data_IF_554412073936
#
_entry.id   IF_554412073936
#
_cell.length_a   1.000
_cell.length_b   1.000
_cell.length_c   1.000
_cell.angle_alpha   90.00
_cell.angle_beta   90.00
_cell.angle_gamma   90.00
#
_symmetry.space_group_name_H-M   'P 1'
#
loop_
_entity.id
_entity.type
_entity.pdbx_description
1 polymer ?
#
# COMPACT_ATOMS: atom_id res chain seq x y z
N UNK A 1 -13.11 7.80 8.80
CA UNK A 1 -12.07 7.98 9.17
C UNK A 1 -12.07 8.50 10.46
N UNK A 2 -13.23 9.47 10.77
CA UNK A 2 -12.63 9.64 12.14
C UNK A 2 -12.64 9.09 13.24
N UNK A 3 -13.82 8.11 13.45
CA UNK A 3 -14.27 6.77 14.18
C UNK A 3 -12.62 6.10 14.72
N UNK A 4 -11.95 5.65 13.38
CA UNK A 4 -10.96 5.35 13.12
C UNK A 4 -9.69 5.99 13.48
N UNK A 5 -9.46 7.16 13.60
CA UNK A 5 -8.53 7.95 13.73
C UNK A 5 -8.79 8.56 15.73
N UNK A 6 -10.10 8.89 15.99
CA UNK A 6 -9.70 8.85 17.37
C UNK A 6 -9.72 7.56 18.19
N UNK A 7 -10.50 6.49 17.62
CA UNK A 7 -9.77 5.18 18.36
C UNK A 7 -8.37 4.63 18.54
N UNK A 8 -7.66 5.22 17.01
CA UNK A 8 -6.20 4.37 16.98
C UNK A 8 -5.28 5.50 18.14
N UNK A 9 -5.85 7.43 18.16
CA UNK A 9 -4.96 7.73 19.22
C UNK A 9 -5.77 7.92 20.56
N UNK A 10 -6.54 7.00 21.09
CA UNK A 10 -6.97 6.15 21.78
C UNK A 10 -5.97 5.33 22.13
N UNK A 11 -5.74 4.76 21.59
CA UNK A 11 -4.87 3.71 22.00
C UNK A 11 -3.43 3.67 21.55
N UNK A 12 -2.89 5.09 21.06
CA UNK A 12 -2.24 5.00 21.10
C UNK A 12 -1.19 5.33 22.42
N UNK A 13 -2.30 6.27 23.01
CA UNK A 13 -1.87 7.10 24.68
C UNK A 13 -1.81 6.47 26.11
N UNK A 14 -1.82 4.91 25.74
CA UNK A 14 -2.02 3.52 26.30
C UNK A 14 -0.86 2.52 25.87
N UNK A 15 -0.16 2.98 24.71
CA UNK A 15 0.24 1.79 23.98
C UNK A 15 1.81 2.75 23.28
N UNK A 16 3.05 2.92 24.38
CA UNK A 16 4.26 3.52 23.75
C UNK A 16 4.67 3.29 22.22
N UNK A 17 4.75 1.87 22.14
CA UNK A 17 4.49 1.48 20.37
C UNK A 17 4.30 2.24 19.59
N UNK A 18 2.83 2.50 19.58
CA UNK A 18 1.09 2.47 18.43
C UNK A 18 1.62 4.07 19.04
N UNK A 19 2.15 4.91 19.84
CA UNK A 19 2.23 6.21 19.42
C UNK A 19 3.43 6.67 18.66
N UNK A 20 4.66 5.61 19.17
CA UNK A 20 6.33 5.97 18.38
C UNK A 20 5.68 5.74 16.82
N UNK A 21 4.88 4.67 16.32
CA UNK A 21 4.45 4.63 14.87
C UNK A 21 3.22 5.53 14.50
N UNK A 22 2.24 6.07 15.44
CA UNK A 22 1.22 7.03 14.95
C UNK A 22 2.59 8.64 14.47
N UNK A 23 3.64 8.62 15.29
CA UNK A 23 4.81 9.99 15.10
C UNK A 23 5.39 10.02 14.07
N UNK A 24 5.72 8.55 13.51
CA UNK A 24 6.51 8.37 12.43
C UNK A 24 5.90 8.72 10.82
N UNK A 25 4.10 8.65 11.19
CA UNK A 25 3.41 8.69 9.91
C UNK A 25 3.21 10.18 9.65
N UNK A 26 2.90 10.55 11.51
CA UNK A 26 2.72 11.77 10.91
C UNK A 26 3.54 12.78 10.57
N UNK A 27 4.82 12.28 10.94
CA UNK A 27 6.45 12.96 10.36
C UNK A 27 6.41 12.73 8.52
N UNK A 28 6.06 11.63 8.45
CA UNK A 28 6.06 11.27 6.82
C UNK A 28 4.85 12.37 6.04
N UNK A 29 3.71 12.39 6.64
CA UNK A 29 2.97 13.51 6.46
C UNK A 29 3.37 14.51 5.78
N UNK A 30 4.32 15.05 7.32
CA UNK A 30 4.74 16.31 7.35
C UNK A 30 6.06 15.89 6.03
N UNK A 31 6.79 15.30 5.92
CA UNK A 31 8.04 14.82 4.20
C UNK A 31 6.85 15.41 3.29
N UNK A 32 5.86 14.28 3.33
CA UNK A 32 5.07 14.81 1.49
C UNK A 32 4.60 16.02 1.31
N UNK A 33 4.52 16.64 2.28
CA UNK A 33 3.94 18.04 2.05
C UNK A 33 5.17 18.85 2.09
N UNK A 34 6.46 18.82 2.69
CA UNK A 34 7.21 19.84 2.58
C UNK A 34 7.81 19.84 1.30
N UNK A 35 8.05 21.40 0.78
CA UNK A 35 8.76 21.77 0.02
C UNK A 35 10.50 21.86 -0.16
N UNK A 36 11.34 22.32 1.24
CA UNK A 36 12.36 22.65 1.25
C UNK A 36 12.85 21.25 1.87
N UNK A 37 13.69 21.19 1.00
CA UNK A 37 15.29 19.43 1.30
C UNK A 37 15.29 19.66 2.53
N UNK A 38 15.60 20.39 3.00
CA UNK A 38 15.87 20.55 4.92
C UNK A 38 14.75 19.84 5.78
N UNK A 39 14.01 20.27 5.20
CA UNK A 39 12.63 20.05 6.40
C UNK A 39 12.11 18.54 5.93
N UNK A 40 12.20 17.79 4.25
CA UNK A 40 11.97 17.04 4.35
C UNK A 40 12.48 15.92 4.40
N UNK A 41 14.28 16.19 4.87
CA UNK A 41 15.33 15.44 5.67
C UNK A 41 15.34 15.20 7.20
N UNK A 42 14.41 16.02 7.82
CA UNK A 42 14.68 16.19 9.44
C UNK A 42 13.13 15.52 9.38
N UNK A 43 11.97 15.61 8.99
CA UNK A 43 10.54 14.67 8.80
C UNK A 43 10.93 13.10 8.32
N UNK A 44 11.81 13.20 7.61
CA UNK A 44 11.88 11.32 7.13
C UNK A 44 12.63 10.76 8.26
N UNK A 45 13.85 11.44 8.83
CA UNK A 45 14.98 11.08 9.85
C UNK A 45 13.88 10.80 10.79
N UNK A 46 13.22 12.29 11.01
CA UNK A 46 12.27 11.86 12.45
C UNK A 46 11.38 11.00 12.73
N UNK A 47 10.36 10.17 10.91
CA UNK A 47 10.01 8.79 11.07
C UNK A 47 10.64 7.94 11.20
N UNK A 48 12.14 7.87 10.76
CA UNK A 48 12.87 6.37 11.16
C UNK A 48 12.91 6.00 12.45
N UNK A 49 13.31 7.34 12.81
CA UNK A 49 14.01 7.34 14.45
C UNK A 49 12.77 6.67 15.02
N UNK A 50 11.35 7.62 14.87
CA UNK A 50 9.98 6.84 15.43
C UNK A 50 9.33 5.49 15.24
N UNK A 51 9.44 5.22 13.71
CA UNK A 51 9.55 3.63 13.26
C UNK A 51 10.77 2.71 14.12
N UNK A 52 11.48 2.67 14.17
CA UNK A 52 12.81 1.90 14.90
C UNK A 52 12.20 1.92 16.75
N UNK A 53 12.01 2.70 16.89
CA UNK A 53 11.66 3.27 18.46
C UNK A 53 10.15 2.16 18.63
N UNK A 54 9.66 2.52 17.65
CA UNK A 54 7.78 1.37 18.04
C UNK A 54 8.32 0.19 17.62
N UNK A 55 9.10 -0.28 16.41
CA UNK A 55 9.58 -1.79 16.97
C UNK A 55 10.58 -2.29 18.35
N UNK A 56 11.64 -1.73 18.74
CA UNK A 56 12.30 -1.70 19.48
C UNK A 56 11.51 -1.57 21.01
N UNK A 57 10.67 -0.95 21.30
CA UNK A 57 10.26 -0.93 22.39
C UNK A 57 8.33 -2.04 22.14
N UNK A 58 8.19 -2.03 21.29
CA UNK A 58 7.69 -3.77 20.97
C UNK A 58 8.02 -4.60 21.33
N UNK A 59 8.89 -5.12 20.95
CA UNK A 59 10.35 -5.95 20.97
C UNK A 59 10.54 -6.11 22.54
N UNK A 60 11.04 -5.47 22.97
CA UNK A 60 11.47 -5.03 24.46
C UNK A 60 10.14 -5.91 25.60
N UNK A 61 8.92 -5.28 25.45
CA UNK A 61 8.02 -5.62 25.94
C UNK A 61 7.98 -6.84 25.40
N UNK A 62 7.68 -6.95 24.46
CA UNK A 62 7.72 -8.60 23.88
C UNK A 62 8.74 -9.88 24.55
N UNK A 63 9.58 -9.47 25.49
CA UNK A 63 9.85 -10.69 25.86
C UNK A 63 9.08 -11.48 27.29
N UNK A 64 7.80 -10.59 27.38
CA UNK A 64 6.83 -11.53 28.25
C UNK A 64 5.49 -11.21 28.18
N UNK A 65 5.42 -10.46 27.05
CA UNK A 65 3.35 -10.46 26.08
C UNK A 65 3.70 -11.46 24.98
N UNK A 66 2.68 -12.82 25.34
CA UNK A 66 2.52 -13.09 24.64
C UNK A 66 0.62 -12.40 23.56
N UNK A 67 0.75 -12.07 22.44
CA UNK A 67 -0.52 -11.59 21.80
C UNK A 67 -1.47 -12.07 22.50
N UNK A 68 -2.53 -11.12 23.26
CA UNK A 68 -3.40 -11.20 24.42
C UNK A 68 -4.78 -11.10 23.79
N UNK A 69 -5.86 -11.08 23.66
CA UNK A 69 -6.99 -9.97 23.63
C UNK A 69 -7.26 -8.63 23.57
N UNK A 70 -6.67 -8.31 24.91
CA UNK A 70 -6.03 -6.53 24.98
C UNK A 70 -5.25 -5.97 24.16
N UNK A 71 -4.19 -6.82 23.91
CA UNK A 71 -2.84 -6.33 22.50
C UNK A 71 -3.61 -6.42 21.61
N UNK A 72 -4.71 -7.02 21.32
CA UNK A 72 -4.76 -7.66 19.62
C UNK A 72 -4.89 -6.16 18.95
N UNK A 73 -6.19 -5.32 19.12
CA UNK A 73 -6.15 -4.13 18.29
C UNK A 73 -5.18 -3.42 18.12
N UNK A 74 -3.77 -2.61 19.36
CA UNK A 74 -3.20 -1.89 19.31
C UNK A 74 -1.95 -2.54 18.00
N UNK A 75 -2.15 -4.04 18.19
CA UNK A 75 -0.72 -4.56 17.46
C UNK A 75 -1.22 -4.77 16.17
N UNK A 76 -2.55 -4.72 15.73
CA UNK A 76 -3.26 -5.03 14.57
C UNK A 76 -2.90 -3.32 14.07
N UNK A 77 -2.82 -2.29 14.89
CA UNK A 77 -2.67 -0.76 14.31
C UNK A 77 -1.04 -0.53 14.18
N UNK A 78 -0.56 -0.78 15.31
CA UNK A 78 0.76 -0.82 15.02
C UNK A 78 1.55 -1.20 13.73
N UNK A 79 1.13 -2.53 13.41
CA UNK A 79 1.55 -3.72 12.16
C UNK A 79 1.19 -2.62 10.72
N UNK A 80 -0.45 -2.30 10.74
CA UNK A 80 -0.80 -1.65 9.49
C UNK A 80 -0.21 -0.24 9.41
N UNK A 81 0.01 0.92 10.46
CA UNK A 81 1.00 1.72 9.96
C UNK A 81 1.98 1.75 10.12
N UNK A 82 2.95 0.49 10.06
CA UNK A 82 4.11 0.24 10.23
C UNK A 82 4.52 -0.40 8.18
N UNK A 83 3.04 -0.78 8.00
CA UNK A 83 3.06 -0.71 6.49
C UNK A 83 2.93 0.21 5.76
N UNK A 84 2.45 1.12 5.86
CA UNK A 84 2.34 2.21 5.02
C UNK A 84 3.08 3.03 5.43
N UNK A 85 3.98 3.25 6.52
CA UNK A 85 5.08 4.36 6.88
C UNK A 85 6.23 3.73 6.36
N UNK A 86 6.43 2.19 6.32
CA UNK A 86 7.53 1.42 5.55
C UNK A 86 7.07 1.86 3.71
N UNK A 87 6.38 1.74 3.16
CA UNK A 87 5.62 2.50 2.09
C UNK A 87 6.33 3.95 1.86
N UNK A 88 5.68 4.72 2.58
CA UNK A 88 5.80 6.21 2.33
C UNK A 88 7.54 6.60 2.67
N UNK A 89 7.89 6.13 3.46
CA UNK A 89 9.48 6.25 3.87
C UNK A 89 10.32 5.75 2.51
N UNK A 90 10.09 4.41 2.54
CA UNK A 90 11.42 4.38 0.92
C UNK A 90 10.22 4.89 -0.14
N UNK A 91 9.32 5.78 -0.34
CA UNK A 91 9.33 6.40 -1.89
C UNK A 91 9.31 7.84 -1.40
N UNK A 92 10.34 8.23 -0.27
CA UNK A 92 10.43 9.85 -0.06
C UNK A 92 11.96 10.18 0.40
N UNK A 93 12.28 10.31 -1.02
CA UNK A 93 13.77 10.80 -0.76
C UNK A 93 14.26 11.55 -0.02
N UNK A 94 15.52 11.01 1.25
CA UNK A 94 15.26 12.04 2.48
C UNK A 94 16.61 12.92 2.35
N UNK A 95 16.91 12.85 0.91
CA UNK A 95 18.08 14.14 0.06
C UNK A 95 17.77 14.19 -1.54
N UNK A 96 18.37 15.65 -1.70
CA UNK A 96 17.98 15.71 -3.32
C UNK A 96 19.26 14.90 -3.72
N UNK A 97 18.81 14.25 -5.22
CA UNK A 97 19.43 12.98 -6.04
C UNK A 97 19.66 11.50 -5.07
N UNK A 98 18.91 11.18 -3.66
CA UNK A 98 18.99 10.01 -2.80
C UNK A 98 17.77 9.10 -4.40
N UNK A 99 18.87 7.82 -5.25
CA UNK A 99 18.03 7.37 -5.89
C UNK A 99 17.15 5.80 -4.67
N UNK A 100 16.19 6.11 -5.39
CA UNK A 100 14.95 5.14 -4.49
C UNK A 100 15.46 3.30 -4.89
N UNK A 101 15.15 3.13 -3.41
CA UNK A 101 15.64 1.25 -4.21
C UNK A 101 14.47 0.88 -5.00
N UNK A 102 15.09 -0.32 -5.84
CA UNK A 102 13.24 -0.74 -6.39
C UNK A 102 12.69 -0.79 -6.42
N UNK A 103 11.23 -0.52 -6.85
CA UNK A 103 9.80 -0.35 -6.50
C UNK A 103 9.65 -1.88 -6.37
N UNK A 104 10.38 -3.00 -7.00
CA UNK A 104 9.96 -4.38 -6.41
C UNK A 104 10.10 -4.75 -5.05
N UNK A 105 11.06 -4.49 -5.00
CA UNK A 105 11.79 -4.73 -3.61
C UNK A 105 10.83 -3.68 -2.57
N UNK A 106 10.53 -2.65 -2.44
CA UNK A 106 9.85 -1.80 -1.16
C UNK A 106 8.22 -2.47 -1.26
N UNK A 107 7.79 -3.06 -2.19
CA UNK A 107 6.68 -3.57 -2.32
C UNK A 107 6.57 -5.00 -2.08
N UNK A 108 7.55 -5.34 -1.86
CA UNK A 108 7.88 -6.69 -1.09
C UNK A 108 8.17 -6.84 0.51
N UNK A 109 8.99 -5.46 0.72
CA UNK A 109 9.07 -5.33 1.90
C UNK A 109 7.54 -4.76 2.78
N UNK A 110 6.70 -4.25 1.80
CA UNK A 110 5.24 -3.82 2.93
C UNK A 110 4.47 -4.62 2.70
N UNK A 111 4.35 -5.85 1.33
CA UNK A 111 4.03 -7.46 1.42
C UNK A 111 4.42 -7.80 2.68
N UNK A 112 5.73 -8.31 3.49
CA UNK A 112 6.10 -8.71 4.20
C UNK A 112 4.95 -8.65 5.27
N UNK A 113 5.33 -7.27 5.77
CA UNK A 113 3.77 -6.53 7.08
C UNK A 113 2.73 -6.89 6.53
N UNK A 114 1.83 -6.72 5.59
CA UNK A 114 0.60 -7.21 5.25
C UNK A 114 0.41 -8.93 5.47
N UNK A 115 1.16 -9.72 5.13
CA UNK A 115 1.02 -10.57 5.52
C UNK A 115 1.40 -11.19 6.94
N UNK A 116 2.00 -10.65 7.57
CA UNK A 116 2.17 -10.87 9.31
C UNK A 116 0.81 -10.10 10.07
N UNK A 117 0.12 -9.33 9.32
CA UNK A 117 -1.08 -8.35 9.49
C UNK A 117 -1.79 -9.78 9.14
N UNK A 118 -2.07 -10.03 8.01
CA UNK A 118 -2.86 -11.33 7.94
C UNK A 118 -3.00 -12.28 8.60
N UNK A 119 -1.98 -13.29 8.80
CA UNK A 119 -1.46 -13.61 10.03
C UNK A 119 -2.12 -14.30 10.79
N UNK A 120 -1.69 -12.53 11.97
CA UNK A 120 -2.20 -12.52 12.95
C UNK A 120 -3.83 -12.65 13.28
N UNK A 121 -4.78 -11.64 12.00
CA UNK A 121 -6.18 -11.64 11.89
C UNK A 121 -6.60 -13.52 12.15
N UNK A 122 -5.84 -14.24 11.21
CA UNK A 122 -5.90 -15.45 11.10
C UNK A 122 -5.86 -16.23 12.08
N UNK A 123 -4.34 -16.47 12.81
CA UNK A 123 -4.27 -16.66 13.97
C UNK A 123 -5.51 -16.60 15.29
N UNK A 124 -5.71 -15.56 15.28
CA UNK A 124 -6.83 -14.86 16.31
C UNK A 124 -7.77 -14.17 15.82
N UNK A 125 -8.78 -15.13 15.54
CA UNK A 125 -10.01 -15.04 14.22
C UNK A 125 -10.76 -14.48 15.43
N UNK A 126 -11.16 -14.98 17.02
CA UNK A 126 -12.00 -15.41 17.56
C UNK A 126 -11.75 -13.74 17.93
N UNK A 127 -10.22 -13.32 18.36
CA UNK A 127 -10.51 -11.94 18.81
C UNK A 127 -10.84 -10.68 17.82
N UNK A 128 -10.21 -10.88 16.63
CA UNK A 128 -10.57 -10.72 15.50
C UNK A 128 -11.92 -10.10 14.81
N UNK A 129 -12.82 -11.45 15.16
CA UNK A 129 -14.24 -11.02 15.24
C UNK A 129 -14.91 -10.24 16.47
N UNK A 130 -14.52 -9.81 17.22
CA UNK A 130 -15.30 -8.83 18.56
C UNK A 130 -14.35 -7.77 18.81
N UNK A 131 -13.03 -7.31 18.08
CA UNK A 131 -12.31 -6.09 18.05
C UNK A 131 -13.07 -5.26 17.69
N UNK A 132 -12.59 -3.74 18.57
CA UNK A 132 -13.19 -2.56 17.79
C UNK A 132 -12.96 -2.21 16.71
N UNK A 133 -11.64 -3.02 16.21
CA UNK A 133 -11.61 -2.49 14.85
C UNK A 133 -12.13 -3.33 13.90
N UNK A 134 -12.82 -4.44 13.85
CA UNK A 134 -13.88 -4.83 13.36
C UNK A 134 -14.94 -4.25 13.18
N UNK A 135 -15.63 -3.61 14.13
CA UNK A 135 -16.64 -2.89 14.75
C UNK A 135 -16.99 -1.26 14.27
N UNK A 136 -15.28 -0.73 14.07
CA UNK A 136 -15.32 0.13 13.34
C UNK A 136 -15.13 0.26 11.46
N UNK A 137 -14.45 -0.56 11.33
CA UNK A 137 -14.74 -1.46 9.69
C UNK A 137 -15.75 -1.38 9.23
N UNK A 138 -16.57 -2.38 10.13
CA UNK A 138 -18.08 -2.42 9.94
C UNK A 138 -19.35 -1.68 9.67
N UNK A 139 -18.67 -0.11 10.10
CA UNK A 139 -19.60 0.74 10.33
C UNK A 139 -20.30 1.16 9.58
N UNK A 140 -21.26 1.63 9.24
CA UNK A 140 -22.16 2.13 8.29
C UNK A 140 -21.98 3.95 8.10
N UNK A 141 -21.00 4.95 9.10
CA UNK A 141 -20.70 5.55 8.32
C UNK A 141 -19.13 5.48 7.81
N UNK A 142 -18.09 4.75 7.76
CA UNK A 142 -17.23 3.78 6.91
C UNK A 142 -17.29 3.51 5.77
N UNK A 143 -18.61 2.67 5.52
CA UNK A 143 -19.83 1.96 4.40
C UNK A 143 -20.33 2.88 3.66
N UNK A 144 -20.99 4.23 4.01
CA UNK A 144 -21.81 5.00 3.56
C UNK A 144 -20.47 6.26 2.42
N UNK A 145 -18.84 6.19 2.55
CA UNK A 145 -18.22 6.58 1.80
C UNK A 145 -18.76 6.38 0.47
N UNK A 146 -19.27 5.17 0.36
CA UNK A 146 -19.24 3.94 -1.03
C UNK A 146 -19.98 4.64 -2.22
N UNK A 147 -20.96 5.81 -2.10
CA UNK A 147 -21.58 6.70 -3.43
C UNK A 147 -20.50 7.65 -4.21
N UNK A 148 -19.03 7.70 -3.79
CA UNK A 148 -18.73 9.11 -4.68
C UNK A 148 -17.96 8.18 -5.45
N UNK A 149 -17.60 6.82 -5.76
CA UNK A 149 -16.06 6.71 -6.40
C UNK A 149 -16.29 6.56 -8.07
N UNK A 150 -15.20 7.63 -8.22
CA UNK A 150 -15.27 7.57 -10.02
C UNK A 150 -15.00 6.17 -10.66
N UNK A 151 -14.16 5.15 -9.85
CA UNK A 151 -13.66 3.88 -10.50
C UNK A 151 -15.16 2.65 -10.59
N UNK A 152 -15.25 2.19 -11.57
CA UNK A 152 -16.76 1.29 -11.47
C UNK A 152 -15.89 0.02 -11.46
N UNK A 153 -16.77 -1.03 -11.48
CA UNK A 153 -16.66 -2.67 -11.35
C UNK A 153 -16.21 -2.78 -12.98
N UNK A 154 -16.80 -2.44 -13.62
CA UNK A 154 -16.67 -2.85 -15.01
C UNK A 154 -15.38 -1.97 -15.50
N UNK A 155 -15.05 -0.73 -15.27
CA UNK A 155 -13.80 0.06 -15.51
C UNK A 155 -12.73 -1.01 -14.74
N UNK A 156 -12.93 -1.53 -13.87
CA UNK A 156 -11.90 -2.10 -13.56
C UNK A 156 -12.05 -3.71 -14.13
N UNK A 157 -12.83 -4.43 -14.43
CA UNK A 157 -12.73 -5.46 -15.68
C UNK A 157 -12.28 -5.02 -17.07
N UNK A 158 -12.45 -3.80 -17.89
CA UNK A 158 -12.18 -3.12 -18.85
C UNK A 158 -10.63 -2.87 -18.96
N UNK A 159 -9.96 -2.55 -17.20
CA UNK A 159 -8.31 -2.51 -17.30
C UNK A 159 -7.82 -4.04 -17.44
N UNK A 160 -8.38 -5.03 -16.87
CA UNK A 160 -8.03 -6.18 -16.92
C UNK A 160 -8.07 -6.89 -17.91
N UNK A 161 -9.08 -6.67 -18.86
CA UNK A 161 -8.95 -7.53 -19.85
C UNK A 161 -8.27 -6.23 -21.02
N UNK A 162 -7.73 -5.45 -20.98
CA UNK A 162 -7.02 -4.45 -21.53
C UNK A 162 -5.62 -5.21 -21.28
N UNK A 163 -4.94 -5.17 -20.56
CA UNK A 163 -3.82 -5.85 -19.93
C UNK A 163 -3.65 -7.13 -20.54
N UNK A 164 -4.69 -8.36 -20.55
CA UNK A 164 -4.42 -9.38 -20.99
C UNK A 164 -4.29 -9.54 -22.71
N UNK A 165 -5.33 -8.04 -23.24
CA UNK A 165 -5.31 -8.53 -24.56
C UNK A 165 -3.81 -7.97 -25.05
N UNK A 166 -3.25 -7.26 -24.37
CA UNK A 166 -1.63 -7.00 -24.72
C UNK A 166 -0.79 -8.27 -24.21
N UNK A 167 -1.04 -8.96 -23.50
CA UNK A 167 -0.59 -10.16 -22.59
C UNK A 167 -0.45 -11.42 -23.83
N UNK A 168 -1.60 -11.55 -24.28
CA UNK A 168 -1.59 -12.83 -25.05
C UNK A 168 -1.14 -13.06 -26.52
N UNK A 169 -0.53 -11.56 -26.45
CA UNK A 169 0.74 -11.90 -27.95
C UNK A 169 1.69 -13.13 -27.58
N UNK A 170 1.95 -13.23 -26.24
CA UNK A 170 2.86 -14.01 -25.75
C UNK A 170 2.16 -15.77 -25.08
N UNK A 171 1.51 -16.48 -25.78
CA UNK A 171 0.63 -17.41 -25.02
C UNK A 171 1.31 -18.06 -24.49
N UNK A 172 2.30 -18.48 -23.54
CA UNK A 172 2.44 -19.09 -22.76
C UNK A 172 2.59 -18.88 -21.34
N UNK A 173 2.57 -17.05 -20.80
CA UNK A 173 2.92 -16.49 -19.83
C UNK A 173 1.08 -15.90 -19.59
N UNK A 174 0.03 -16.07 -20.27
CA UNK A 174 -1.24 -15.73 -20.57
C UNK A 174 -2.13 -16.21 -19.20
N UNK A 175 -1.96 -17.38 -19.19
CA UNK A 175 -2.15 -18.37 -17.80
C UNK A 175 -2.54 -17.38 -16.61
N UNK A 176 -0.65 -17.55 -16.05
CA UNK A 176 -0.46 -16.44 -14.79
C UNK A 176 -0.86 -15.42 -14.28
N UNK A 177 -0.58 -14.38 -15.85
CA UNK A 177 -1.00 -12.97 -15.86
C UNK A 177 -2.66 -12.76 -15.66
N UNK A 178 -3.04 -13.56 -15.88
CA UNK A 178 -5.08 -13.94 -15.93
C UNK A 178 -5.19 -13.92 -14.47
N UNK A 179 -4.47 -15.06 -13.57
CA UNK A 179 -4.84 -15.56 -12.56
C UNK A 179 -4.39 -14.43 -11.64
N UNK A 180 -3.23 -13.54 -11.66
CA UNK A 180 -2.88 -12.24 -10.95
C UNK A 180 -3.46 -11.14 -11.47
N UNK A 181 -4.18 -10.89 -12.19
CA UNK A 181 -5.40 -9.95 -12.78
C UNK A 181 -6.78 -10.30 -12.09
N UNK A 182 -6.90 -11.39 -11.96
CA UNK A 182 -8.18 -11.54 -11.46
C UNK A 182 -8.07 -11.82 -9.73
N UNK A 183 -6.73 -11.99 -9.23
CA UNK A 183 -6.45 -11.93 -7.78
C UNK A 183 -6.88 -10.02 -7.46
N UNK A 184 -6.20 -9.31 -8.16
CA UNK A 184 -6.49 -7.79 -8.21
C UNK A 184 -7.55 -7.16 -8.04
N UNK A 185 -8.35 -7.80 -9.55
CA UNK A 185 -10.14 -7.54 -9.08
C UNK A 185 -10.81 -8.35 -7.72
N UNK A 186 -10.30 -9.18 -7.24
CA UNK A 186 -10.58 -9.98 -6.18
C UNK A 186 -10.07 -8.80 -5.05
N UNK A 187 -9.47 -8.04 -4.64
CA UNK A 187 -8.94 -7.32 -4.17
C UNK A 187 -9.48 -6.17 -4.09
N UNK A 188 -10.03 -5.32 -5.25
CA UNK A 188 -10.55 -4.33 -5.23
C UNK A 188 -12.57 -4.47 -4.67
N UNK A 189 -12.87 -6.05 -5.17
CA UNK A 189 -14.39 -6.07 -5.05
C UNK A 189 -14.49 -6.60 -3.29
N UNK A 190 -13.58 -7.07 -2.89
CA UNK A 190 -13.45 -7.77 -1.07
C UNK A 190 -13.19 -6.35 -0.66
N UNK A 191 -13.30 -5.63 -0.98
CA UNK A 191 -12.81 -3.59 -0.19
C UNK A 191 -13.77 -2.20 -0.62
N UNK A 192 -14.98 -3.23 -1.60
CA UNK A 192 -15.66 -2.45 -2.13
C UNK A 192 -15.31 -1.33 -3.00
N UNK A 193 -14.57 -1.64 -3.59
CA UNK A 193 -13.80 -1.06 -4.68
C UNK A 193 -13.05 0.38 -4.11
N UNK A 194 -12.70 0.10 -2.84
CA UNK A 194 -11.98 1.15 -2.11
C UNK A 194 -10.48 1.31 -2.24
N UNK A 195 -9.92 0.23 -1.92
CA UNK A 195 -8.98 -0.49 -2.09
C UNK A 195 -8.05 -1.79 -3.03
N UNK A 196 -7.19 -1.64 -3.29
CA UNK A 196 -6.51 -3.01 -4.05
C UNK A 196 -5.14 -3.26 -3.11
N UNK A 197 -5.46 -2.60 -1.64
CA UNK A 197 -3.43 -2.90 -1.21
C UNK A 197 -3.93 -3.90 -0.54
N UNK A 198 -4.69 -5.17 -0.60
CA UNK A 198 -4.66 -6.58 -0.16
C UNK A 198 -4.82 -7.62 -1.10
N UNK A 199 -4.23 -6.80 -2.59
CA UNK A 199 -3.82 -7.58 -3.23
C UNK A 199 -2.31 -7.82 -3.34
N UNK A 200 -1.71 -7.31 -2.50
CA UNK A 200 -0.10 -7.58 -2.01
C UNK A 200 -0.23 -8.79 -1.20
N UNK A 201 -1.30 -9.82 -0.46
CA UNK A 201 -1.47 -10.25 0.05
C UNK A 201 -1.89 -11.79 -0.58
N UNK A 202 -2.55 -11.33 -1.39
CA UNK A 202 -3.23 -12.23 -2.97
C UNK A 202 -2.62 -13.08 -3.72
N UNK A 203 -1.17 -11.74 -4.40
CA UNK A 203 -0.49 -12.22 -5.40
C UNK A 203 0.37 -13.27 -4.99
N UNK A 204 0.97 -14.00 -5.68
CA UNK A 204 1.70 -14.86 -5.71
C UNK A 204 3.10 -14.29 -5.67
N UNK A 205 4.74 -15.13 -5.03
CA UNK A 205 5.83 -14.52 -5.13
C UNK A 205 6.39 -14.60 -6.53
N UNK A 206 6.27 -15.45 -7.42
CA UNK A 206 6.60 -15.50 -8.60
C UNK A 206 6.27 -14.08 -9.54
N UNK A 207 5.38 -13.29 -9.04
CA UNK A 207 5.04 -11.91 -10.29
C UNK A 207 6.21 -11.16 -9.68
N UNK A 208 6.61 -11.41 -8.22
CA UNK A 208 7.86 -10.28 -7.71
C UNK A 208 9.19 -10.94 -8.54
N UNK A 209 9.40 -11.90 -8.51
CA UNK A 209 10.41 -12.37 -9.50
C UNK A 209 10.90 -11.66 -10.81
N UNK A 210 9.20 -12.10 -11.70
CA UNK A 210 8.76 -11.48 -12.66
C UNK A 210 9.14 -10.02 -12.98
N UNK A 211 8.74 -9.36 -12.33
CA UNK A 211 8.88 -7.86 -11.91
C UNK A 211 10.04 -7.64 -11.78
N UNK A 212 11.02 -8.26 -10.82
CA UNK A 212 12.23 -7.97 -10.92
C UNK A 212 13.57 -8.26 -12.18
N UNK A 213 12.91 -9.48 -12.76
CA UNK A 213 13.11 -9.83 -13.60
C UNK A 213 13.38 -8.36 -15.35
N UNK A 214 12.36 -7.54 -14.63
CA UNK A 214 12.24 -6.29 -15.71
C UNK A 214 10.69 -7.05 -16.97
N UNK A 215 10.29 -8.17 -16.35
CA UNK A 215 9.32 -8.61 -17.48
C UNK A 215 8.44 -7.28 -17.71
N UNK A 216 7.62 -6.74 -18.70
CA UNK A 216 6.60 -5.92 -18.66
C UNK A 216 5.86 -6.14 -18.55
N UNK A 217 5.00 -6.85 -18.55
CA UNK A 217 3.62 -7.20 -17.99
C UNK A 217 3.44 -6.89 -16.46
N UNK A 218 4.60 -7.87 -16.22
CA UNK A 218 4.49 -7.31 -14.49
C UNK A 218 4.73 -6.18 -13.94
N UNK A 219 5.92 -5.28 -14.49
CA UNK A 219 6.08 -4.18 -14.33
C UNK A 219 4.63 -2.59 -14.27
N UNK A 220 4.09 -3.11 -15.58
CA UNK A 220 2.68 -2.78 -16.04
C UNK A 220 1.88 -3.20 -15.23
N UNK A 221 1.24 -4.36 -14.53
CA UNK A 221 0.37 -4.38 -13.52
C UNK A 221 0.66 -4.05 -12.02
N UNK A 222 2.39 -3.81 -11.83
CA UNK A 222 2.76 -2.56 -10.90
C UNK A 222 1.99 -1.32 -11.09
N UNK A 223 2.38 -0.70 -12.34
CA UNK A 223 2.05 0.33 -12.42
C UNK A 223 0.65 0.80 -12.52
N UNK A 224 -0.37 0.02 -12.74
CA UNK A 224 -1.64 -0.37 -12.85
C UNK A 224 -2.07 -0.35 -11.18
N UNK A 225 -1.27 -0.61 -10.41
CA UNK A 225 -2.04 -1.25 -9.05
C UNK A 225 -1.40 -0.28 -8.49
N UNK A 226 -0.43 0.17 -8.46
CA UNK A 226 0.09 2.40 -8.06
C UNK A 226 -1.01 2.85 -8.41
N UNK A 227 -1.56 3.14 -10.12
CA UNK A 227 -2.86 4.26 -10.26
C UNK A 227 -3.95 3.89 -9.73
N UNK A 228 -4.19 2.61 -9.48
CA UNK A 228 -5.21 2.50 -8.91
C UNK A 228 -5.32 2.89 -7.08
N UNK A 229 -4.35 2.80 -6.30
CA UNK A 229 -4.15 3.33 -4.94
C UNK A 229 -4.02 4.67 -4.85
N UNK A 230 -4.15 5.42 -6.64
CA UNK A 230 -4.14 6.79 -6.49
C UNK A 230 -5.43 7.58 -6.21
N UNK A 231 -6.24 6.80 -7.20
CA UNK A 231 -7.98 6.74 -7.38
C UNK A 231 -9.34 5.91 -6.77
N UNK A 232 -8.92 4.92 -6.06
CA UNK A 232 -10.12 4.25 -5.38
C UNK A 232 -10.36 5.10 -3.91
N UNK A 233 -9.01 5.74 -3.40
CA UNK A 233 -8.94 6.15 -1.85
C UNK A 233 -9.00 7.36 -2.29
N UNK A 234 -9.98 8.26 -1.22
CA UNK A 234 -9.13 10.08 -0.74
C UNK A 234 -8.36 10.06 0.32
N UNK A 235 -7.17 9.05 0.37
CA UNK A 235 -6.24 9.03 1.55
C UNK A 235 -5.07 8.98 0.83
N UNK A 236 -4.30 10.65 1.76
CA UNK A 236 -2.93 11.56 1.50
C UNK A 236 -1.70 10.20 1.12
N UNK A 237 -1.79 9.26 1.91
CA UNK A 237 -0.50 8.35 1.60
C UNK A 237 -0.77 7.46 0.57
N UNK A 238 -1.77 6.98 0.20
CA UNK A 238 -2.21 6.05 -0.98
C UNK A 238 -2.27 6.66 -2.07
N UNK A 239 -2.59 7.91 -1.96
CA UNK A 239 -2.11 8.92 -3.46
C UNK A 239 -0.69 9.20 -3.32
N UNK A 240 0.12 9.64 -2.55
CA UNK A 240 1.51 9.65 -2.30
C UNK A 240 2.06 8.80 -2.99
N UNK A 241 1.74 7.76 -2.47
CA UNK A 241 2.35 5.88 -2.61
C UNK A 241 2.03 5.86 -4.62
N UNK A 242 1.23 6.09 -4.39
CA UNK A 242 0.13 5.26 -5.59
C UNK A 242 1.27 6.33 -7.01
N UNK A 243 1.60 7.28 -6.49
CA UNK A 243 1.75 8.13 -7.48
C UNK A 243 3.62 8.34 -7.63
N UNK A 244 4.29 8.04 -6.74
CA UNK A 244 6.06 7.51 -7.27
C UNK A 244 6.08 6.55 -7.27
N UNK A 245 5.19 5.63 -6.96
CA UNK A 245 5.28 4.06 -8.31
C UNK A 245 5.29 4.22 -9.13
N UNK A 246 4.51 4.89 -9.68
CA UNK A 246 4.14 4.92 -11.56
C UNK A 246 5.30 5.59 -11.95
N UNK A 247 5.45 7.08 -10.87
CA UNK A 247 6.87 8.07 -11.35
C UNK A 247 8.14 6.75 -11.92
N UNK A 248 8.23 6.19 -10.46
CA UNK A 248 9.55 5.11 -10.63
C UNK A 248 9.63 4.53 -11.61
N UNK A 249 8.48 3.48 -12.02
CA UNK A 249 8.13 2.83 -12.90
C UNK A 249 8.14 3.57 -14.34
N UNK A 250 7.88 4.36 -14.50
CA UNK A 250 7.79 5.15 -15.98
C UNK A 250 9.45 5.27 -16.31
N UNK A 251 10.35 5.33 -15.62
CA UNK A 251 12.00 5.38 -16.48
C UNK A 251 12.07 3.95 -16.72
N UNK A 252 11.60 3.31 -16.00
CA UNK A 252 11.77 1.17 -16.84
C UNK A 252 10.86 1.18 -17.99
N UNK A 253 9.56 1.63 -17.76
CA UNK A 253 8.91 1.29 -18.87
C UNK A 253 8.53 2.23 -19.90
N UNK A 254 10.22 3.35 -19.74
CA UNK A 254 10.11 3.91 -21.28
C UNK A 254 10.57 3.33 -22.22
N UNK A 255 10.21 3.22 -23.64
CA UNK A 255 10.74 2.87 -24.44
C UNK A 255 10.48 1.61 -24.69
N UNK A 256 9.23 0.69 -23.62
CA UNK A 256 8.67 -0.40 -24.01
C UNK A 256 7.72 -0.90 -24.89
N UNK A 257 7.46 -2.12 -25.43
CA UNK A 257 6.66 -2.13 -26.67
C UNK A 257 5.52 -1.10 -26.46
N UNK A 258 5.46 -0.52 -27.90
CA UNK A 258 4.05 0.31 -28.03
C UNK A 258 2.68 -0.29 -27.84
N UNK A 259 2.38 -1.34 -27.82
CA UNK A 259 0.96 -2.02 -27.14
C UNK A 259 0.93 -1.85 -25.71
N UNK A 260 1.33 -1.31 -24.87
CA UNK A 260 1.80 -0.99 -23.47
C UNK A 260 1.33 0.36 -23.69
N UNK A 261 1.55 1.43 -24.59
CA UNK A 261 1.46 2.74 -24.46
C UNK A 261 0.31 3.46 -23.83
N UNK A 262 -1.03 2.23 -24.52
CA UNK A 262 -2.36 3.14 -24.03
C UNK A 262 -2.87 3.01 -22.15
N UNK A 263 -2.48 1.64 -21.66
CA UNK A 263 -2.41 1.57 -20.63
C UNK A 263 -1.55 2.75 -19.81
N UNK A 264 -0.12 2.46 -20.41
CA UNK A 264 0.94 3.56 -19.52
C UNK A 264 0.32 5.18 -19.39
N UNK A 265 -0.23 5.44 -20.34
CA UNK A 265 -0.68 6.48 -20.46
C UNK A 265 -1.94 6.58 -19.50
N UNK A 266 -3.30 5.91 -20.10
CA UNK A 266 -4.06 6.04 -18.89
C UNK A 266 -2.95 5.97 -17.14
N UNK A 267 -2.28 5.48 -16.79
CA UNK A 267 -1.59 5.50 -15.50
C UNK A 267 -1.06 6.84 -15.53
N UNK A 268 -0.57 7.45 -16.31
CA UNK A 268 0.08 8.78 -16.17
C UNK A 268 -0.96 9.83 -15.85
N UNK A 269 -1.89 9.63 -16.70
CA UNK A 269 -2.72 10.55 -16.59
C UNK A 269 -4.01 10.83 -15.36
N UNK A 270 -4.24 9.60 -14.54
CA UNK A 270 -4.58 9.32 -13.06
C UNK A 270 -3.50 9.56 -12.13
N UNK A 271 -2.56 9.35 -12.31
CA UNK A 271 -1.44 9.50 -11.59
C UNK A 271 -1.09 11.07 -11.52
N UNK A 272 -1.19 11.67 -12.69
CA UNK A 272 -1.42 13.62 -12.53
C UNK A 272 0.36 13.63 -12.84
N UNK A 273 1.05 13.03 -13.31
CA UNK A 273 2.20 12.88 -14.11
C UNK A 273 2.27 13.96 -14.82
N UNK A 274 2.58 14.80 -15.40
CA UNK A 274 2.93 15.35 -16.49
C UNK A 274 4.35 16.01 -16.91
N UNK A 275 4.18 15.40 -18.23
CA UNK A 275 5.44 15.59 -18.95
C UNK A 275 6.19 14.35 -19.33
N UNK A 276 5.94 13.44 -19.68
CA UNK A 276 6.01 12.00 -20.52
C UNK A 276 5.33 11.70 -21.45
#
# INVERSE_FOLDING_TARGET
>A
MELFRDYTVEQALQHTYLMDIVLAFTSLHSASNASEASAVHEHVAAALHYQNRSITEFNETQSLVKISEESFDPVCLMTSLHTVATLVAALTPATPGEQLEPIVEIVKRVRTYALCLMDMVKGHRVWAEKSELKRITDSPTVLRIEEGHSFSADQMRELTDAILANIDLDDSETPFFRTTLEQLEKSYANNNGRSVISWLVLVEPIFFQKAELGETAALVILACWGTLSVILEDIWWSKYAGRRIVEELSSQLNGCDSRWNGIMQWCYKQARIHGL
#
